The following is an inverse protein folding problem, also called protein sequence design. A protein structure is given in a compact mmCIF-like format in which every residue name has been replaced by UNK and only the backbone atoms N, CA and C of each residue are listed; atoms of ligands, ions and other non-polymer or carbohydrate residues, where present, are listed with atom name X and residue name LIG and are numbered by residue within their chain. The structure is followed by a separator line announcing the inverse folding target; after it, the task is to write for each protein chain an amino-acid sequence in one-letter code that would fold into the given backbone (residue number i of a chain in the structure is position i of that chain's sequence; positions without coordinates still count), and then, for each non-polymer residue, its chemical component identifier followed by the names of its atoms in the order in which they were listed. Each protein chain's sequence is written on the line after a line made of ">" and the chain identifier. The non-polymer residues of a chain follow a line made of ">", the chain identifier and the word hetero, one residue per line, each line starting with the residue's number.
data_IF_865234374081
#
_entry.id   IF_865234374081
#
_cell.length_a   1.000
_cell.length_b   1.000
_cell.length_c   1.000
_cell.angle_alpha   90.00
_cell.angle_beta   90.00
_cell.angle_gamma   90.00
#
_symmetry.space_group_name_H-M   'P 1'
#
loop_
_entity.id
_entity.type
_entity.pdbx_description
1 polymer ?
#
# COMPACT_ATOMS: atom_id res chain seq x y z
N UNK A 1 3.50 -2.06 13.17
CA UNK A 1 4.45 -1.48 12.15
C UNK A 1 5.47 -2.14 12.76
N UNK A 2 6.28 -3.09 12.71
CA UNK A 2 7.21 -3.63 12.77
C UNK A 2 8.75 -2.81 13.22
N UNK A 3 9.03 -2.71 14.64
CA UNK A 3 9.97 -2.18 15.07
C UNK A 3 10.87 -2.57 14.70
N UNK A 4 11.54 -1.57 13.47
CA UNK A 4 13.19 -1.92 13.12
C UNK A 4 12.87 -2.38 11.72
N UNK A 5 11.93 -2.38 10.88
CA UNK A 5 12.05 -1.77 9.20
C UNK A 5 12.40 -0.51 8.71
N UNK A 6 13.23 -0.59 8.49
CA UNK A 6 13.59 0.84 7.54
C UNK A 6 12.43 1.21 6.58
N UNK A 7 11.72 0.58 5.98
CA UNK A 7 10.49 1.27 5.27
C UNK A 7 9.56 2.00 5.68
N UNK A 8 9.30 3.51 5.28
CA UNK A 8 8.09 3.69 6.16
C UNK A 8 6.53 2.69 6.04
N UNK A 9 6.04 3.69 6.62
CA UNK A 9 4.34 3.18 7.03
C UNK A 9 3.82 3.20 5.49
N UNK A 10 3.23 2.51 5.24
CA UNK A 10 2.14 2.21 3.59
C UNK A 10 3.01 1.99 2.76
N UNK A 11 4.37 1.28 2.52
CA UNK A 11 4.72 0.88 1.45
C UNK A 11 4.22 -0.97 1.84
N UNK A 12 4.01 -1.18 0.19
CA UNK A 12 3.47 -2.21 0.42
C UNK A 12 5.05 -3.33 0.34
N UNK A 13 4.94 -4.11 1.26
CA UNK A 13 5.88 -5.13 0.92
C UNK A 13 5.45 -6.57 0.37
N UNK A 14 6.55 -7.42 -1.08
CA UNK A 14 5.76 -8.54 -1.42
C UNK A 14 6.50 -9.75 0.06
N UNK A 15 5.68 -10.76 0.44
CA UNK A 15 5.95 -11.90 1.51
C UNK A 15 5.40 -12.77 0.78
N UNK A 16 6.49 -14.05 1.44
CA UNK A 16 6.66 -15.19 0.58
C UNK A 16 5.75 -16.20 1.90
N UNK A 17 4.64 -15.92 2.34
CA UNK A 17 3.77 -16.44 3.46
C UNK A 17 2.42 -16.41 3.14
N UNK A 18 1.15 -17.25 3.69
CA UNK A 18 0.06 -16.91 3.98
C UNK A 18 -0.40 -15.97 5.27
N UNK A 19 0.81 -16.75 5.78
CA UNK A 19 0.66 -16.16 7.40
C UNK A 19 1.71 -14.84 7.69
N UNK A 20 1.10 -13.58 8.10
CA UNK A 20 1.67 -12.11 7.45
C UNK A 20 2.66 -12.49 8.82
N UNK A 21 3.79 -11.46 8.84
CA UNK A 21 4.36 -10.82 10.22
C UNK A 21 3.34 -9.95 11.21
N UNK A 22 3.64 -10.49 12.88
CA UNK A 22 3.05 -9.50 13.81
C UNK A 22 2.93 -7.59 13.38
N UNK A 23 1.73 -7.43 13.52
CA UNK A 23 1.63 -6.04 13.33
C UNK A 23 1.52 -5.24 11.90
N UNK A 24 1.78 -6.22 10.57
CA UNK A 24 1.24 -5.80 9.25
C UNK A 24 -0.15 -6.64 9.22
N UNK A 25 -0.31 -5.42 7.63
CA UNK A 25 -1.50 -5.89 7.17
C UNK A 25 -1.57 -5.89 5.90
N UNK A 26 -2.90 -7.41 5.41
CA UNK A 26 -2.80 -7.14 3.86
C UNK A 26 -3.37 -6.89 3.06
N UNK A 27 -2.44 -5.80 2.20
CA UNK A 27 -3.23 -5.33 0.74
C UNK A 27 -4.07 -5.73 -0.17
N UNK A 28 -5.13 -6.35 0.93
CA UNK A 28 -6.73 -6.61 -0.16
C UNK A 28 -8.06 -5.77 -0.10
N UNK A 29 -7.74 -4.24 -0.10
CA UNK A 29 -8.80 -3.50 -0.25
C UNK A 29 -9.51 -3.37 1.06
N UNK A 30 -8.75 -4.24 2.39
CA UNK A 30 -9.45 -4.03 3.59
C UNK A 30 -9.74 -2.74 4.25
N UNK A 31 -10.62 -2.02 5.00
CA UNK A 31 -11.00 -1.33 5.67
C UNK A 31 -10.24 -1.28 6.57
N UNK A 32 -9.44 0.18 7.30
CA UNK A 32 -8.85 -0.18 8.58
C UNK A 32 -8.91 1.22 9.24
N UNK A 33 -9.14 1.29 10.94
CA UNK A 33 -8.93 2.29 11.85
C UNK A 33 -8.03 3.20 11.70
N UNK A 34 -8.13 4.73 11.36
CA UNK A 34 -7.30 5.48 11.19
C UNK A 34 -6.91 5.90 12.69
N UNK A 35 -7.50 5.96 14.01
CA UNK A 35 -7.42 5.99 15.11
C UNK A 35 -6.47 4.92 15.74
N UNK A 36 -6.23 3.62 15.24
CA UNK A 36 -5.71 2.34 15.75
C UNK A 36 -4.11 2.85 14.80
N UNK A 37 -4.26 3.29 13.60
CA UNK A 37 -3.28 3.71 12.72
C UNK A 37 -3.32 4.77 11.48
N UNK A 38 -2.83 6.09 12.85
CA UNK A 38 -2.86 7.45 12.36
C UNK A 38 -1.83 7.36 11.16
N UNK A 39 -0.27 6.44 11.11
CA UNK A 39 0.77 6.84 10.06
C UNK A 39 -0.26 6.53 9.20
N UNK A 40 -0.57 5.24 9.06
CA UNK A 40 -1.13 4.18 7.96
C UNK A 40 -2.21 5.77 7.32
N UNK A 41 -3.19 6.02 7.90
CA UNK A 41 -4.32 7.25 7.68
C UNK A 41 -3.29 8.00 6.61
N UNK A 42 -2.26 8.83 7.32
CA UNK A 42 -1.54 9.87 5.95
C UNK A 42 -0.94 9.57 4.73
N UNK A 43 -0.63 7.83 4.53
CA UNK A 43 -0.68 7.37 3.75
C UNK A 43 -1.71 7.14 2.54
N UNK A 44 -2.89 6.53 3.19
CA UNK A 44 -3.83 5.91 2.76
C UNK A 44 -5.37 6.71 3.44
N UNK A 45 -5.45 8.10 2.46
CA UNK A 45 -6.73 8.76 3.55
C UNK A 45 -7.81 8.63 3.14
N UNK A 46 -7.76 7.64 2.17
CA UNK A 46 -9.29 6.72 2.40
C UNK A 46 -9.74 5.75 2.89
N UNK A 47 -8.88 5.27 4.35
CA UNK A 47 -9.11 4.60 5.40
C UNK A 47 -9.20 3.07 4.96
N UNK A 48 -8.60 2.83 3.34
CA UNK A 48 -8.57 1.48 2.95
C UNK A 48 -7.18 0.88 2.66
N UNK A 49 -6.87 -0.19 2.38
CA UNK A 49 -5.65 -0.43 2.22
C UNK A 49 -5.84 -0.80 0.46
N UNK A 50 -4.92 -0.76 -0.36
CA UNK A 50 -4.62 -1.14 -1.40
C UNK A 50 -5.39 -2.67 -1.87
N UNK A 51 -6.05 -3.31 -3.03
CA UNK A 51 -6.28 -4.46 -3.28
C UNK A 51 -5.43 -5.02 -4.24
N UNK A 52 -3.87 -5.43 -3.92
CA UNK A 52 -3.10 -6.15 -4.78
C UNK A 52 -2.98 -7.45 -5.34
N UNK A 53 -4.22 -8.06 -4.78
CA UNK A 53 -4.44 -9.30 -5.15
C UNK A 53 -4.51 -9.73 -6.72
N UNK A 54 -3.49 -10.23 -7.52
CA UNK A 54 -3.03 -10.17 -8.92
C UNK A 54 -3.04 -9.43 -9.69
N UNK A 55 -2.20 -7.78 -8.60
CA UNK A 55 -2.07 -6.62 -9.55
C UNK A 55 -0.46 -6.73 -9.52
N UNK A 56 0.39 -5.40 -10.38
CA UNK A 56 1.54 -5.71 -10.66
C UNK A 56 1.94 -4.23 -10.49
N UNK A 57 3.04 -3.85 -8.99
CA UNK A 57 3.00 -1.95 -8.91
C UNK A 57 3.86 -1.61 -9.81
N UNK A 58 3.38 -0.64 -10.72
CA UNK A 58 4.08 0.04 -11.56
C UNK A 58 4.57 1.21 -10.65
N UNK A 59 5.66 1.83 -11.60
CA UNK A 59 6.22 3.25 -11.07
C UNK A 59 4.87 4.64 -11.66
N UNK A 60 4.77 5.62 -10.88
CA UNK A 60 3.98 7.00 -11.47
C UNK A 60 4.89 7.20 -12.30
N UNK A 61 4.24 7.73 -13.72
CA UNK A 61 4.89 8.28 -14.76
C UNK A 61 5.25 9.66 -14.81
N UNK A 62 4.62 10.37 -13.51
CA UNK A 62 5.15 11.33 -12.93
C UNK A 62 5.83 12.48 -14.24
N UNK A 63 4.93 13.03 -15.49
CA UNK A 63 5.35 13.31 -16.25
C UNK A 63 6.38 12.69 -17.56
N UNK A 64 7.04 11.84 -17.25
CA UNK A 64 8.17 10.97 -18.16
C UNK A 64 7.01 10.79 -19.70
N UNK A 65 5.86 10.82 -19.83
CA UNK A 65 4.89 11.08 -20.91
C UNK A 65 4.86 9.16 -21.63
N UNK A 66 5.19 8.18 -21.01
CA UNK A 66 4.71 6.64 -21.11
C UNK A 66 3.72 6.07 -20.58
N UNK A 67 3.14 6.41 -19.43
CA UNK A 67 1.81 6.00 -19.23
C UNK A 67 1.07 7.65 -18.76
N UNK A 68 1.06 8.23 -19.61
CA UNK A 68 0.25 9.47 -19.47
C UNK A 68 -0.85 9.53 -19.37
N UNK A 69 -1.46 10.00 -17.82
CA UNK A 69 -2.95 10.37 -17.71
C UNK A 69 -2.94 9.14 -16.13
N UNK A 70 -1.95 8.44 -16.21
CA UNK A 70 -2.13 7.57 -14.83
C UNK A 70 -2.12 8.31 -13.57
N UNK A 71 -3.25 7.98 -12.60
CA UNK A 71 -3.13 8.26 -11.20
C UNK A 71 -3.07 7.38 -10.53
N UNK A 72 -1.87 8.03 -9.35
CA UNK A 72 -1.18 7.51 -8.59
C UNK A 72 -2.41 6.37 -7.46
N UNK A 73 -2.49 4.94 -7.90
CA UNK A 73 -3.26 4.00 -7.05
C UNK A 73 -4.56 3.48 -7.80
N UNK A 74 -4.14 3.88 -9.02
CA UNK A 74 -5.55 3.51 -10.51
C UNK A 74 -4.98 2.27 -10.65
N UNK A 75 -6.21 1.37 -11.35
CA UNK A 75 -5.74 -0.12 -12.00
C UNK A 75 -6.10 0.03 -13.26
N UNK A 76 -5.36 -1.27 -14.12
CA UNK A 76 -5.77 -1.73 -14.85
C UNK A 76 -6.22 -2.81 -16.00
#
# INVERSE_FOLDING_TARGET
>A
MGEGSALPVGVPVPWPSATLPEGWLKCNGAAFSSEMYPKLAKAYPTNKLPDLRGEFIRGWDDGRGIDAGREILSFQ
#
